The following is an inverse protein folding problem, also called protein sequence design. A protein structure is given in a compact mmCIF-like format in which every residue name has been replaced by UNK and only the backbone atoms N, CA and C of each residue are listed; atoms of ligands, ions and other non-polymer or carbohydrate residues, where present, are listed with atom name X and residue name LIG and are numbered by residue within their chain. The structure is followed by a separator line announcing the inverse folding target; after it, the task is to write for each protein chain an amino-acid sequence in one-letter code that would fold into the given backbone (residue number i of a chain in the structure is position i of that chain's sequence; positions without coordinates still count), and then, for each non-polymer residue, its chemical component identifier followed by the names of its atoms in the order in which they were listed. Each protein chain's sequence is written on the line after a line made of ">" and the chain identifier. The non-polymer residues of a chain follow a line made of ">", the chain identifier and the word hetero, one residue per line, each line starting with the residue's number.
data_IF_245655507660
#
_entry.id   IF_245655507660
#
_cell.length_a   1.000
_cell.length_b   1.000
_cell.length_c   1.000
_cell.angle_alpha   90.00
_cell.angle_beta   90.00
_cell.angle_gamma   90.00
#
_symmetry.space_group_name_H-M   'P 1'
#
loop_
_entity.id
_entity.type
_entity.pdbx_description
1 polymer ?
#
# COMPACT_ATOMS: atom_id res chain seq x y z
N UNK A 1 14.12 4.58 -4.68
CA UNK A 1 14.90 5.84 -3.63
C UNK A 1 14.40 6.58 -2.84
N UNK A 2 14.46 6.72 -1.40
CA UNK A 2 13.52 6.84 -0.60
C UNK A 2 12.98 8.27 -0.38
N UNK A 3 11.62 8.29 -0.61
CA UNK A 3 10.48 9.82 -1.05
C UNK A 3 11.49 11.36 -1.35
N UNK A 4 11.47 11.16 -2.91
CA UNK A 4 11.97 12.57 -3.36
C UNK A 4 10.93 13.37 -3.88
N UNK A 5 11.51 14.60 -4.01
CA UNK A 5 10.31 15.79 -4.43
C UNK A 5 9.85 14.99 -6.03
N UNK A 6 8.23 14.93 -6.58
CA UNK A 6 7.84 14.47 -8.30
C UNK A 6 6.73 15.69 -8.70
N UNK A 7 6.68 15.72 -9.54
CA UNK A 7 5.48 16.42 -10.31
C UNK A 7 5.47 15.64 -11.21
N UNK A 8 4.01 15.28 -11.64
CA UNK A 8 3.37 14.45 -12.27
C UNK A 8 3.10 15.52 -13.84
N UNK A 9 3.48 14.71 -14.96
CA UNK A 9 3.54 15.81 -15.91
C UNK A 9 3.00 15.23 -17.20
N UNK A 10 2.41 15.23 -18.34
CA UNK A 10 2.16 14.73 -19.62
C UNK A 10 2.68 15.25 -20.39
N UNK A 11 3.46 14.49 -21.18
CA UNK A 11 4.62 14.87 -22.48
C UNK A 11 3.58 15.25 -23.69
N UNK A 12 1.85 14.63 -23.61
CA UNK A 12 1.42 14.52 -25.07
C UNK A 12 0.45 15.80 -24.92
N UNK A 13 0.13 16.58 -23.53
CA UNK A 13 -0.47 17.22 -23.46
C UNK A 13 -0.03 19.04 -23.62
N UNK A 14 0.46 19.44 -24.86
CA UNK A 14 0.76 20.49 -24.88
C UNK A 14 -0.36 21.62 -25.97
N UNK A 15 -1.23 21.81 -26.02
CA UNK A 15 -2.84 22.45 -26.20
C UNK A 15 -3.36 23.69 -25.58
N UNK A 16 -3.12 23.96 -24.22
CA UNK A 16 -4.05 24.95 -23.66
C UNK A 16 -3.19 25.92 -23.40
N UNK A 17 -3.29 27.03 -23.60
CA UNK A 17 -2.29 28.43 -23.08
C UNK A 17 -2.56 28.55 -21.69
N UNK A 18 -3.52 27.98 -21.65
CA UNK A 18 -4.00 28.09 -19.75
C UNK A 18 -2.96 27.17 -18.70
N UNK A 19 -2.71 26.44 -20.02
CA UNK A 19 -2.15 25.66 -19.01
C UNK A 19 -0.58 25.48 -18.40
N UNK A 20 -0.28 25.02 -16.88
CA UNK A 20 1.24 25.23 -16.77
C UNK A 20 1.90 24.00 -17.38
N UNK A 21 3.05 24.45 -17.86
CA UNK A 21 4.24 24.09 -19.18
C UNK A 21 5.26 23.37 -17.94
N UNK A 22 5.69 22.68 -18.21
CA UNK A 22 6.94 22.21 -17.70
C UNK A 22 8.28 21.89 -18.74
N UNK A 23 9.35 21.99 -18.48
CA UNK A 23 10.26 22.08 -18.90
C UNK A 23 11.48 20.81 -18.41
N UNK A 24 11.54 19.69 -19.01
CA UNK A 24 12.54 18.89 -18.33
C UNK A 24 13.72 18.59 -18.86
N UNK A 25 14.42 18.27 -18.03
CA UNK A 25 16.12 17.84 -18.48
C UNK A 25 16.70 16.62 -17.50
N UNK A 26 17.00 15.80 -17.98
CA UNK A 26 17.75 14.57 -17.36
C UNK A 26 16.54 13.61 -16.30
N UNK A 27 15.25 13.86 -16.52
CA UNK A 27 14.27 13.32 -15.68
C UNK A 27 13.75 14.53 -14.20
N UNK A 28 14.40 15.97 -14.29
CA UNK A 28 14.26 16.62 -13.55
C UNK A 28 13.50 18.15 -13.82
N UNK A 29 12.79 18.35 -13.58
CA UNK A 29 11.91 19.38 -13.72
C UNK A 29 13.08 20.96 -13.41
N UNK A 30 13.61 21.55 -14.56
CA UNK A 30 14.29 22.67 -14.67
C UNK A 30 13.58 24.01 -14.95
N UNK A 31 12.18 23.86 -15.23
CA UNK A 31 11.50 25.46 -15.04
C UNK A 31 10.13 24.52 -15.38
N UNK A 32 8.92 25.51 -15.03
CA UNK A 32 7.91 25.52 -15.12
C UNK A 32 6.48 27.08 -14.82
N UNK A 33 5.53 26.70 -15.67
CA UNK A 33 4.97 27.89 -15.40
C UNK A 33 3.97 28.14 -16.61
N UNK A 34 2.46 29.21 -16.30
CA UNK A 34 2.04 29.25 -17.32
C UNK A 34 2.76 30.17 -18.83
N UNK A 35 3.88 31.24 -18.38
CA UNK A 35 4.56 31.48 -19.10
C UNK A 35 5.90 31.48 -20.13
N UNK A 36 5.99 29.78 -19.48
CA UNK A 36 7.38 29.04 -20.62
C UNK A 36 6.75 29.00 -21.64
N UNK A 37 8.09 29.30 -22.41
CA UNK A 37 7.81 29.20 -24.14
C UNK A 37 7.63 28.07 -24.23
N UNK A 38 6.71 27.90 -25.82
CA UNK A 38 6.39 26.11 -26.30
C UNK A 38 7.91 25.45 -26.75
N UNK A 39 8.66 26.05 -26.81
CA UNK A 39 9.86 25.90 -27.29
C UNK A 39 11.26 25.16 -26.28
N UNK A 40 10.90 25.27 -25.23
CA UNK A 40 11.30 24.90 -23.56
C UNK A 40 10.10 23.75 -23.47
N UNK A 41 8.84 24.25 -23.27
CA UNK A 41 8.04 23.22 -22.49
C UNK A 41 8.04 21.68 -23.29
N UNK A 42 8.14 20.97 -22.20
CA UNK A 42 8.21 19.09 -22.71
C UNK A 42 7.12 18.53 -22.05
N UNK A 43 5.84 19.07 -21.96
CA UNK A 43 4.37 18.93 -21.54
C UNK A 43 3.84 19.82 -20.60
N UNK A 44 2.35 19.38 -19.86
CA UNK A 44 1.58 19.68 -19.12
C UNK A 44 1.88 19.69 -17.36
N UNK A 45 1.89 19.81 -16.62
CA UNK A 45 1.56 19.52 -15.34
C UNK A 45 0.69 19.14 -15.02
N UNK A 46 0.39 18.47 -14.68
CA UNK A 46 -1.45 17.44 -13.95
C UNK A 46 -1.68 17.93 -12.42
N UNK A 47 -0.68 19.45 -12.03
CA UNK A 47 -1.35 19.27 -10.73
C UNK A 47 -0.70 18.59 -9.54
N UNK A 48 -0.50 17.20 -10.40
CA UNK A 48 -0.06 16.42 -8.85
C UNK A 48 1.39 16.70 -8.21
N UNK A 49 1.59 16.79 -7.51
CA UNK A 49 2.89 16.98 -6.52
C UNK A 49 3.58 16.11 -5.48
N UNK A 50 4.84 15.45 -4.64
CA UNK A 50 4.60 15.10 -4.13
C UNK A 50 6.45 15.47 -3.19
N UNK A 51 6.04 16.16 -2.15
CA UNK A 51 7.19 16.52 -1.84
C UNK A 51 8.06 15.83 -0.30
N UNK A 52 8.89 15.39 -0.12
CA UNK A 52 9.62 15.05 1.21
C UNK A 52 9.78 16.00 2.11
N UNK A 53 9.64 15.61 3.76
CA UNK A 53 10.14 17.11 4.67
C UNK A 53 10.75 18.04 4.06
N UNK A 54 11.67 17.75 3.69
CA UNK A 54 12.65 19.24 2.86
C UNK A 54 11.99 19.61 2.07
N UNK A 55 11.39 19.21 1.28
CA UNK A 55 11.06 19.58 -0.12
C UNK A 55 9.57 20.68 0.63
N UNK A 56 8.44 20.13 1.39
CA UNK A 56 7.23 20.65 1.48
C UNK A 56 7.82 22.28 2.55
N UNK A 57 8.83 21.94 3.19
CA UNK A 57 9.54 23.28 4.26
C UNK A 57 10.14 23.95 3.40
N UNK A 58 10.80 24.12 2.14
CA UNK A 58 11.14 25.31 1.09
C UNK A 58 9.95 25.31 0.25
N UNK A 59 9.03 24.77 -0.07
CA UNK A 59 7.60 25.37 -0.96
C UNK A 59 7.18 26.13 0.03
N UNK A 60 6.72 26.19 1.24
CA UNK A 60 6.20 26.62 2.44
C UNK A 60 6.49 28.08 2.55
N UNK A 61 8.33 27.74 2.96
CA UNK A 61 8.86 28.76 2.35
C UNK A 61 8.62 29.82 1.64
N UNK A 62 9.17 29.14 0.82
CA UNK A 62 8.79 30.43 -0.73
C UNK A 62 6.89 30.93 -1.04
N UNK A 63 6.20 29.82 -0.52
CA UNK A 63 4.73 30.69 -0.14
C UNK A 63 4.43 31.49 0.37
N UNK A 64 5.05 31.83 1.69
CA UNK A 64 5.32 32.44 2.96
C UNK A 64 5.63 34.07 2.17
N UNK A 65 6.91 33.75 1.32
CA UNK A 65 7.63 35.13 0.57
C UNK A 65 6.71 35.37 -0.39
N UNK A 66 6.35 34.37 -1.11
CA UNK A 66 5.29 35.08 -2.06
C UNK A 66 4.19 36.63 -1.20
N UNK A 67 3.68 35.94 -0.36
CA UNK A 67 2.87 36.54 0.32
C UNK A 67 2.67 38.02 1.09
N UNK A 68 4.38 37.63 1.34
CA UNK A 68 4.81 38.80 2.10
C UNK A 68 5.36 40.07 1.10
N UNK A 69 5.63 39.49 -0.23
CA UNK A 69 5.86 40.63 -1.25
C UNK A 69 4.36 40.99 -2.41
N UNK A 70 3.71 40.75 -1.41
CA UNK A 70 1.95 41.20 -2.03
C UNK A 70 1.24 40.33 -2.98
N UNK A 71 1.99 38.95 -3.08
CA UNK A 71 1.93 37.86 -4.01
C UNK A 71 0.57 36.94 -3.48
N UNK A 72 -0.33 37.56 -2.55
CA UNK A 72 -1.69 36.85 -2.25
C UNK A 72 -2.64 36.04 -3.22
N UNK A 73 -2.81 36.69 -4.21
CA UNK A 73 -3.43 36.19 -5.52
C UNK A 73 -2.90 35.49 -6.38
N UNK A 74 -1.12 35.10 -6.39
CA UNK A 74 -0.55 34.34 -7.05
C UNK A 74 -0.61 33.06 -7.46
N UNK A 75 -0.69 32.45 -8.53
CA UNK A 75 -0.85 31.29 -8.23
C UNK A 75 0.22 29.93 -7.48
N UNK A 76 -0.20 28.94 -7.13
CA UNK A 76 0.73 28.21 -6.13
C UNK A 76 2.48 27.79 -7.05
N UNK A 77 1.75 27.81 -8.28
CA UNK A 77 2.55 27.46 -8.90
C UNK A 77 3.88 28.17 -9.34
N UNK A 78 3.79 29.20 -9.03
CA UNK A 78 4.62 30.35 -8.76
C UNK A 78 5.72 29.66 -7.75
N UNK A 79 5.02 29.40 -6.89
CA UNK A 79 6.12 29.02 -5.31
C UNK A 79 6.56 27.54 -5.86
N UNK A 80 5.87 26.65 -6.66
CA UNK A 80 6.86 25.91 -6.61
C UNK A 80 8.13 25.82 -7.80
N UNK A 81 7.39 26.40 -8.84
CA UNK A 81 8.60 27.00 -9.63
C UNK A 81 10.24 27.41 -9.12
N UNK A 82 9.61 28.65 -8.11
CA UNK A 82 11.01 28.99 -7.06
C UNK A 82 11.45 27.77 -6.38
N UNK A 83 10.82 26.66 -5.30
CA UNK A 83 11.37 25.92 -4.78
C UNK A 83 12.02 25.04 -5.68
N UNK A 84 11.40 24.50 -6.62
CA UNK A 84 12.40 23.85 -7.67
C UNK A 84 13.54 23.58 -7.81
N UNK A 85 14.24 24.75 -7.93
CA UNK A 85 15.51 25.03 -7.90
C UNK A 85 16.30 24.71 -6.93
N UNK A 86 15.66 24.46 -5.57
CA UNK A 86 16.45 24.40 -4.20
C UNK A 86 16.57 22.82 -3.93
N UNK A 87 15.45 22.25 -4.35
CA UNK A 87 14.97 21.08 -3.57
C UNK A 87 14.88 19.67 -4.83
N UNK A 88 15.43 19.62 -6.03
CA UNK A 88 15.76 19.41 -6.52
C UNK A 88 14.16 18.27 -7.35
N UNK A 89 13.12 18.62 -8.14
CA UNK A 89 12.25 18.06 -8.39
C UNK A 89 12.27 16.96 -9.76
N UNK A 90 11.88 15.87 -9.44
CA UNK A 90 12.10 14.95 -10.50
C UNK A 90 10.73 15.24 -11.18
N UNK A 91 10.70 14.98 -13.08
CA UNK A 91 9.86 14.78 -13.68
C UNK A 91 9.05 13.26 -13.91
N UNK A 92 7.85 13.12 -13.67
CA UNK A 92 7.02 11.94 -13.71
C UNK A 92 5.98 11.82 -15.14
N UNK A 93 6.61 11.23 -15.96
CA UNK A 93 5.44 11.47 -17.07
C UNK A 93 4.79 10.67 -17.40
N UNK A 94 3.57 10.78 -17.23
CA UNK A 94 1.86 9.98 -17.11
C UNK A 94 1.39 10.23 -18.68
N UNK A 95 1.84 10.54 -19.33
CA UNK A 95 1.21 10.61 -20.90
C UNK A 95 0.55 8.98 -21.37
N UNK A 96 -0.28 8.90 -21.75
CA UNK A 96 -1.33 8.02 -22.09
C UNK A 96 -1.55 7.39 -21.07
N UNK A 97 -1.71 8.08 -20.22
CA UNK A 97 -2.56 7.43 -18.82
C UNK A 97 -3.86 8.36 -19.15
N UNK A 98 -5.37 7.61 -18.87
CA UNK A 98 -6.74 8.45 -18.22
C UNK A 98 -6.47 9.54 -17.14
N UNK A 99 -6.45 10.36 -17.80
CA UNK A 99 -6.64 11.61 -16.19
C UNK A 99 -7.49 13.08 -17.30
N UNK A 100 -7.72 13.88 -16.78
CA UNK A 100 -8.43 15.13 -16.95
C UNK A 100 -8.37 16.49 -15.38
N UNK A 101 -8.31 17.62 -15.92
CA UNK A 101 -8.67 18.74 -15.08
C UNK A 101 -9.81 19.11 -15.02
N UNK A 102 -10.72 19.06 -13.97
CA UNK A 102 -12.33 19.75 -14.47
C UNK A 102 -12.29 20.93 -13.44
N UNK A 103 -12.20 21.86 -14.82
CA UNK A 103 -12.56 23.18 -13.88
C UNK A 103 -13.81 23.71 -15.15
N UNK A 104 -14.07 23.25 -16.18
CA UNK A 104 -15.63 23.62 -17.17
C UNK A 104 -16.40 22.37 -16.74
N UNK A 105 -17.34 22.82 -16.89
CA UNK A 105 -18.55 22.12 -17.44
C UNK A 105 -18.08 20.86 -18.47
N UNK A 106 -17.83 21.04 -19.69
CA UNK A 106 -17.04 20.35 -20.73
C UNK A 106 -16.34 19.41 -20.56
N UNK A 107 -15.19 19.78 -19.19
CA UNK A 107 -14.36 18.88 -18.61
C UNK A 107 -14.85 17.89 -18.23
N UNK A 108 -15.93 18.15 -17.57
CA UNK A 108 -16.62 17.21 -16.58
C UNK A 108 -17.48 16.26 -17.35
N UNK A 109 -17.66 16.34 -18.75
CA UNK A 109 -18.75 15.80 -19.56
C UNK A 109 -17.39 15.36 -20.40
N UNK A 110 -15.87 15.07 -20.44
CA UNK A 110 -15.16 14.64 -20.88
C UNK A 110 -14.70 13.29 -20.05
N UNK A 111 -14.56 13.86 -18.55
CA UNK A 111 -14.44 13.12 -17.61
C UNK A 111 -15.34 11.99 -17.74
N UNK A 112 -16.76 11.70 -17.41
CA UNK A 112 -17.46 11.18 -17.43
C UNK A 112 -17.90 9.82 -18.54
N UNK A 113 -17.58 10.69 -20.15
CA UNK A 113 -17.65 10.10 -20.98
C UNK A 113 -16.69 9.22 -21.50
N UNK A 114 -15.56 10.04 -21.18
CA UNK A 114 -14.50 9.05 -21.99
C UNK A 114 -12.93 8.91 -20.65
N UNK A 115 -12.68 9.60 -19.66
CA UNK A 115 -11.66 9.49 -19.01
C UNK A 115 -12.18 8.12 -17.64
N UNK A 116 -13.36 8.71 -17.07
CA UNK A 116 -13.90 7.63 -15.96
C UNK A 116 -13.96 6.17 -16.49
N UNK A 117 -14.36 6.02 -17.87
CA UNK A 117 -15.01 5.06 -18.61
C UNK A 117 -13.70 3.97 -18.86
N UNK A 118 -12.56 4.74 -18.75
CA UNK A 118 -10.90 4.77 -19.29
C UNK A 118 -10.32 3.81 -17.68
N UNK A 119 -10.40 4.81 -16.74
CA UNK A 119 -9.88 4.40 -15.61
C UNK A 119 -10.63 3.06 -15.07
N UNK A 120 -11.82 3.07 -15.21
CA UNK A 120 -13.01 2.06 -14.37
C UNK A 120 -12.29 0.42 -15.33
N UNK A 121 -11.97 0.63 -16.97
CA UNK A 121 -11.83 -0.08 -17.38
C UNK A 121 -10.31 -0.96 -17.53
N UNK A 122 -9.94 0.06 -17.43
CA UNK A 122 -8.29 -0.89 -16.68
C UNK A 122 -8.73 -1.85 -15.26
N UNK A 123 -9.64 -1.02 -14.55
CA UNK A 123 -9.50 -1.63 -12.80
C UNK A 123 -10.68 -2.87 -13.48
N UNK A 124 -11.31 -3.12 -14.58
CA UNK A 124 -11.65 -4.11 -15.31
C UNK A 124 -10.88 -4.99 -16.19
N UNK A 125 -9.94 -5.20 -16.81
CA UNK A 125 -9.06 -5.83 -16.95
C UNK A 125 -8.08 -6.83 -16.03
N UNK A 126 -8.11 -6.16 -14.74
CA UNK A 126 -7.21 -6.72 -13.48
C UNK A 126 -8.62 -7.83 -13.23
N UNK A 127 -9.45 -7.45 -13.46
CA UNK A 127 -10.61 -8.44 -12.60
C UNK A 127 -11.10 -9.38 -13.55
N UNK A 128 -11.44 -8.91 -14.94
CA UNK A 128 -11.80 -10.18 -16.16
C UNK A 128 -10.59 -11.05 -16.20
N UNK A 129 -9.51 -10.99 -16.12
CA UNK A 129 -8.41 -12.02 -16.68
C UNK A 129 -8.47 -13.13 -15.53
N UNK A 130 -8.82 -12.69 -14.05
CA UNK A 130 -8.72 -13.63 -13.30
C UNK A 130 -10.19 -14.16 -13.23
N UNK A 131 -11.57 -13.69 -13.78
CA UNK A 131 -12.49 -14.59 -14.28
C UNK A 131 -12.38 -15.51 -15.37
N UNK A 132 -11.72 -15.30 -16.39
CA UNK A 132 -12.05 -16.03 -17.82
C UNK A 132 -10.72 -16.92 -17.34
N UNK A 133 -9.93 -16.87 -16.66
CA UNK A 133 -8.95 -18.40 -16.37
C UNK A 133 -9.92 -19.05 -15.35
N UNK A 134 -10.41 -18.68 -14.33
CA UNK A 134 -11.47 -19.49 -13.29
C UNK A 134 -12.53 -20.14 -14.23
N UNK A 135 -12.98 -19.65 -15.26
CA UNK A 135 -14.12 -20.73 -16.19
C UNK A 135 -13.23 -21.68 -17.24
N UNK A 136 -11.92 -21.53 -17.44
CA UNK A 136 -11.22 -22.69 -18.02
C UNK A 136 -11.07 -23.52 -16.79
N UNK A 137 -10.27 -23.16 -16.18
CA UNK A 137 -9.89 -23.77 -14.87
C UNK A 137 -11.60 -25.10 -14.57
N UNK A 138 -12.35 -24.10 -14.44
CA UNK A 138 -13.43 -25.04 -13.83
C UNK A 138 -13.75 -26.16 -15.10
N UNK A 139 -14.13 -25.52 -16.20
CA UNK A 139 -14.29 -26.83 -17.39
C UNK A 139 -13.22 -27.77 -17.19
N UNK A 140 -12.07 -27.64 -17.12
CA UNK A 140 -11.05 -28.71 -17.28
C UNK A 140 -11.13 -29.58 -15.79
N UNK A 141 -11.49 -28.74 -14.55
CA UNK A 141 -12.23 -29.01 -13.11
C UNK A 141 -13.50 -30.22 -13.09
N UNK A 142 -14.18 -29.93 -14.04
CA UNK A 142 -15.39 -30.62 -14.20
C UNK A 142 -15.41 -31.84 -15.32
N UNK A 143 -13.89 -31.68 -16.57
CA UNK A 143 -13.70 -32.87 -17.15
C UNK A 143 -12.76 -33.94 -15.96
N UNK A 144 -11.80 -32.98 -15.60
CA UNK A 144 -11.31 -34.10 -14.35
C UNK A 144 -12.14 -34.53 -13.70
N UNK A 145 -13.09 -34.07 -12.62
CA UNK A 145 -13.67 -34.59 -11.91
C UNK A 145 -15.08 -35.34 -12.41
N UNK A 146 -15.33 -35.46 -13.70
CA UNK A 146 -16.08 -36.35 -14.64
C UNK A 146 -15.30 -37.88 -14.37
N UNK A 147 -13.70 -37.45 -14.64
CA UNK A 147 -13.00 -38.76 -15.02
C UNK A 147 -12.67 -39.07 -13.85
N UNK A 148 -12.75 -38.70 -12.68
CA UNK A 148 -12.56 -38.91 -11.06
C UNK A 148 -13.44 -39.78 -10.94
N UNK A 149 -14.72 -38.85 -10.64
CA UNK A 149 -16.37 -39.46 -10.44
C UNK A 149 -16.79 -40.99 -11.31
N UNK A 150 -16.11 -41.40 -12.37
CA UNK A 150 -16.35 -42.73 -12.76
C UNK A 150 -15.71 -43.77 -11.96
N UNK A 151 -14.20 -42.96 -10.93
CA UNK A 151 -13.34 -44.06 -10.26
C UNK A 151 -13.52 -44.07 -8.49
N UNK A 152 -14.08 -42.76 -8.31
CA UNK A 152 -14.16 -43.02 -6.54
C UNK A 152 -15.79 -42.50 -6.10
N UNK A 153 -16.28 -43.41 -6.13
CA UNK A 153 -17.32 -43.40 -4.99
C UNK A 153 -16.48 -43.56 -3.60
N UNK A 154 -16.16 -42.43 -2.95
CA UNK A 154 -16.86 -41.88 -1.22
C UNK A 154 -16.20 -40.92 -0.88
N UNK A 155 -17.53 -40.27 -0.43
CA UNK A 155 -17.46 -38.86 0.98
C UNK A 155 -17.12 -37.79 1.12
N UNK A 156 -17.69 -36.75 0.72
CA UNK A 156 -17.73 -35.32 1.46
C UNK A 156 -16.96 -35.42 2.90
N UNK A 157 -16.17 -34.60 3.32
CA UNK A 157 -16.12 -33.90 4.34
C UNK A 157 -15.06 -32.92 4.10
N UNK A 158 -15.50 -31.25 4.40
CA UNK A 158 -15.02 -30.21 4.08
C UNK A 158 -13.68 -29.70 5.31
N UNK A 159 -13.00 -30.15 5.80
CA UNK A 159 -12.39 -29.74 6.96
C UNK A 159 -12.30 -28.32 7.18
N UNK A 160 -12.54 -27.98 8.33
CA UNK A 160 -12.14 -26.43 9.08
C UNK A 160 -11.04 -26.80 9.21
N UNK A 161 -9.94 -25.76 8.05
CA UNK A 161 -8.77 -24.94 8.47
C UNK A 161 -8.64 -24.08 9.94
N UNK A 162 -8.05 -24.63 11.02
CA UNK A 162 -7.67 -24.51 12.25
C UNK A 162 -6.04 -23.41 11.88
N UNK A 163 -6.18 -22.52 12.39
CA UNK A 163 -4.92 -20.96 11.91
C UNK A 163 -4.47 -21.08 13.85
N UNK A 164 -3.16 -21.44 13.24
CA UNK A 164 -2.05 -21.73 14.91
C UNK A 164 -1.04 -19.78 14.78
N UNK A 165 -1.10 -19.87 15.99
CA UNK A 165 -0.02 -18.77 16.37
C UNK A 165 1.09 -19.05 16.67
N UNK A 166 2.28 -18.53 16.15
CA UNK A 166 3.50 -18.58 16.41
C UNK A 166 3.86 -17.32 17.32
N UNK A 167 4.83 -17.90 18.41
CA UNK A 167 5.40 -17.22 19.25
C UNK A 167 6.54 -16.36 18.60
N UNK A 168 6.74 -15.05 17.98
CA UNK A 168 7.83 -14.49 17.61
C UNK A 168 9.06 -14.42 18.92
N UNK A 169 10.60 -14.35 18.42
CA UNK A 169 11.40 -14.09 18.84
C UNK A 169 11.17 -12.47 19.25
N UNK A 170 11.86 -12.04 20.43
CA UNK A 170 11.35 -10.45 20.68
C UNK A 170 9.87 -9.81 21.19
N UNK A 171 10.35 -8.78 21.37
CA UNK A 171 8.75 -7.88 22.11
C UNK A 171 8.18 -8.39 23.18
N UNK A 172 6.98 -8.07 23.28
CA UNK A 172 6.24 -8.27 24.68
C UNK A 172 4.99 -8.89 24.29
N UNK A 173 4.48 -9.96 25.49
CA UNK A 173 3.41 -10.57 25.02
C UNK A 173 1.96 -9.86 25.56
N UNK A 174 1.12 -9.34 25.13
CA UNK A 174 0.32 -8.47 25.28
C UNK A 174 -1.64 -8.82 25.05
N UNK A 175 -1.96 -8.39 25.76
CA UNK A 175 -3.41 -8.67 25.68
C UNK A 175 -4.65 -8.03 25.35
N UNK A 176 -5.41 -8.07 24.21
CA UNK A 176 -6.37 -7.53 23.60
C UNK A 176 -7.50 -7.86 24.33
N UNK A 177 -8.77 -7.03 24.71
CA UNK A 177 -9.90 -7.07 25.17
C UNK A 177 -10.52 -6.57 24.12
N UNK A 178 -11.40 -7.66 23.09
CA UNK A 178 -12.23 -7.48 22.56
C UNK A 178 -13.72 -7.66 22.55
N UNK A 179 -14.73 -7.59 21.75
CA UNK A 179 -16.14 -7.57 22.09
C UNK A 179 -16.72 -9.29 22.22
N UNK A 180 -15.72 -9.81 21.96
CA UNK A 180 -15.87 -11.68 21.38
C UNK A 180 -14.69 -12.28 22.17
N UNK A 181 -14.22 -11.87 22.74
CA UNK A 181 -13.18 -12.44 23.99
C UNK A 181 -11.56 -11.79 23.88
N UNK A 182 -11.19 -12.84 24.51
CA UNK A 182 -9.55 -11.60 24.89
C UNK A 182 -8.46 -12.27 23.74
N UNK A 183 -7.78 -11.70 23.30
CA UNK A 183 -6.70 -11.83 21.96
C UNK A 183 -5.60 -11.76 22.52
N UNK A 184 -4.80 -12.79 22.24
CA UNK A 184 -2.62 -12.86 22.58
C UNK A 184 -2.38 -11.82 21.26
N UNK A 185 -1.44 -11.24 21.68
CA UNK A 185 -0.39 -10.13 20.51
C UNK A 185 0.56 -10.53 20.91
N UNK A 186 1.77 -9.49 20.49
CA UNK A 186 2.86 -9.33 20.73
C UNK A 186 2.64 -8.16 20.16
N UNK A 187 3.63 -7.13 21.27
CA UNK A 187 3.69 -5.92 21.62
C UNK A 187 5.38 -5.68 20.89
N UNK A 188 5.75 -4.66 19.98
CA UNK A 188 7.11 -4.23 19.51
C UNK A 188 7.32 -2.81 19.54
N UNK A 189 8.24 -2.31 18.99
CA UNK A 189 8.84 -0.92 18.87
C UNK A 189 9.10 -0.48 17.27
N UNK A 190 9.48 0.35 16.59
CA UNK A 190 10.29 0.64 15.57
C UNK A 190 11.79 -0.13 15.79
N UNK A 191 12.52 -0.42 15.05
CA UNK A 191 13.96 -0.92 15.12
C UNK A 191 14.20 -1.81 15.81
N UNK A 192 12.87 -2.57 16.36
CA UNK A 192 12.71 -3.91 17.23
C UNK A 192 12.35 -5.00 16.35
N UNK A 193 12.61 -5.31 15.56
CA UNK A 193 11.50 -6.51 14.39
C UNK A 193 11.79 -7.93 15.41
N UNK A 194 9.92 -8.22 15.32
CA UNK A 194 9.64 -9.54 15.86
C UNK A 194 9.62 -10.80 14.57
N UNK A 195 10.53 -11.65 15.11
CA UNK A 195 10.92 -12.95 14.17
C UNK A 195 10.53 -13.94 14.43
N UNK A 196 9.91 -14.76 13.57
CA UNK A 196 9.17 -16.08 13.83
C UNK A 196 10.18 -17.42 12.13
N UNK A 197 10.82 -18.39 12.78
CA UNK A 197 11.30 -19.43 12.03
C UNK A 197 10.27 -20.73 11.62
N UNK A 198 10.26 -20.27 10.50
CA UNK A 198 9.06 -21.64 9.58
C UNK A 198 9.49 -22.44 8.56
N UNK A 199 9.23 -23.52 8.05
CA UNK A 199 9.38 -24.44 7.09
C UNK A 199 7.99 -24.12 6.38
N UNK A 200 8.56 -23.94 5.21
CA UNK A 200 7.61 -23.69 4.24
C UNK A 200 7.63 -24.79 3.27
N UNK A 201 6.57 -24.95 2.27
CA UNK A 201 5.63 -24.44 1.48
C UNK A 201 4.75 -24.14 2.45
N UNK A 202 4.20 -22.93 3.05
CA UNK A 202 3.08 -21.76 3.30
C UNK A 202 2.75 -20.78 3.29
N UNK A 203 1.11 -20.74 3.62
CA UNK A 203 1.03 -19.34 3.52
C UNK A 203 0.96 -18.61 4.73
N UNK A 204 1.74 -17.90 5.56
CA UNK A 204 1.90 -17.28 6.84
C UNK A 204 0.75 -16.15 6.51
N UNK A 205 -0.14 -15.62 7.49
CA UNK A 205 -0.59 -14.28 8.10
C UNK A 205 0.00 -13.46 9.07
N UNK A 206 0.10 -12.49 8.40
CA UNK A 206 0.53 -11.41 9.66
C UNK A 206 -0.46 -10.03 9.58
N UNK A 207 -0.84 -10.19 11.04
CA UNK A 207 -1.76 -9.27 11.24
C UNK A 207 -1.53 -8.41 11.90
N UNK A 208 -1.29 -6.98 11.75
CA UNK A 208 -0.68 -6.17 12.47
C UNK A 208 -1.75 -4.70 12.88
N UNK A 209 -1.35 -4.43 14.01
CA UNK A 209 -2.22 -2.98 14.19
C UNK A 209 -1.17 -1.98 15.16
N UNK A 210 -1.72 -1.07 15.05
CA UNK A 210 -0.78 0.44 15.48
C UNK A 210 -1.63 0.92 16.76
N UNK A 211 0.10 1.14 17.57
CA UNK A 211 -0.64 1.21 19.13
C UNK A 211 -0.48 3.13 18.96
N UNK A 212 -1.88 4.02 19.25
CA UNK A 212 -1.78 5.22 19.55
C UNK A 212 -1.32 5.90 20.20
N UNK A 213 -0.95 7.30 20.87
CA UNK A 213 -1.20 7.95 22.08
C UNK A 213 -2.51 8.18 22.19
N UNK A 214 -2.80 8.17 23.54
CA UNK A 214 -4.10 8.83 23.85
C UNK A 214 -4.35 9.97 23.98
N UNK A 215 -5.68 9.90 23.83
CA UNK A 215 -6.13 10.94 23.20
C UNK A 215 -6.37 11.06 21.43
N UNK A 216 -6.07 10.14 20.72
CA UNK A 216 -6.43 10.04 19.29
C UNK A 216 -7.60 10.35 18.77
N UNK A 217 -7.63 10.36 18.06
CA UNK A 217 -9.29 10.98 17.38
C UNK A 217 -8.98 10.40 16.23
N UNK A 218 -7.71 11.33 15.32
CA UNK A 218 -7.97 11.36 14.16
C UNK A 218 -7.25 10.09 13.39
N UNK A 219 -7.28 9.65 12.03
CA UNK A 219 -6.84 8.15 11.70
C UNK A 219 -5.34 8.74 11.42
N UNK A 220 -4.28 7.86 11.60
CA UNK A 220 -2.64 7.91 11.33
C UNK A 220 -1.97 7.18 10.34
N UNK A 221 -1.21 7.04 9.97
CA UNK A 221 -0.29 5.99 8.61
C UNK A 221 0.86 5.26 9.68
N UNK A 222 1.01 4.30 8.69
CA UNK A 222 2.38 3.29 9.55
C UNK A 222 2.53 2.67 8.30
N UNK A 223 3.70 2.48 8.06
CA UNK A 223 4.47 1.43 6.58
C UNK A 223 5.33 -0.05 7.56
N UNK A 224 4.71 -0.84 7.47
CA UNK A 224 4.96 -2.10 7.90
C UNK A 224 5.89 -2.64 7.02
N UNK A 225 7.09 -3.36 7.49
CA UNK A 225 8.20 -3.93 6.39
C UNK A 225 8.44 -5.71 7.08
N UNK A 226 8.48 -5.98 6.50
CA UNK A 226 8.34 -8.12 6.41
C UNK A 226 9.48 -8.43 5.68
N UNK A 227 10.47 -8.75 6.57
CA UNK A 227 12.08 -9.16 5.87
C UNK A 227 12.24 -11.15 5.64
N UNK A 228 12.08 -11.24 4.94
CA UNK A 228 12.32 -13.04 4.48
C UNK A 228 14.07 -13.61 4.58
N UNK A 229 14.69 -13.91 5.33
CA UNK A 229 15.64 -14.15 5.69
C UNK A 229 16.81 -13.27 5.95
N UNK A 230 16.31 -12.53 6.04
CA UNK A 230 17.48 -10.91 6.31
C UNK A 230 17.27 -9.45 5.22
N UNK A 231 16.58 -10.39 4.52
CA UNK A 231 16.45 -9.23 3.03
C UNK A 231 14.83 -8.70 3.10
N UNK A 232 14.58 -7.52 2.84
CA UNK A 232 13.06 -6.61 2.43
C UNK A 232 12.66 -7.50 1.46
N UNK A 233 11.42 -8.09 2.17
CA UNK A 233 10.48 -8.98 1.16
C UNK A 233 9.31 -8.07 0.76
N UNK A 234 8.54 -7.27 1.18
CA UNK A 234 8.02 -6.30 1.27
C UNK A 234 8.23 -5.02 2.32
N UNK A 235 7.19 -4.12 1.89
CA UNK A 235 6.78 -2.91 3.00
C UNK A 235 5.39 -2.92 2.54
N UNK A 236 4.02 -2.59 3.14
CA UNK A 236 2.88 -1.90 3.02
C UNK A 236 2.61 -0.71 3.64
N UNK A 237 2.30 0.38 3.49
CA UNK A 237 1.45 1.58 3.82
C UNK A 237 0.01 1.32 4.46
N UNK A 238 -0.22 0.99 5.53
CA UNK A 238 -1.57 0.96 6.13
C UNK A 238 -1.91 2.46 6.73
N UNK A 239 -3.36 2.75 6.41
CA UNK A 239 -4.01 3.92 7.63
C UNK A 239 -4.50 3.12 8.50
N UNK A 240 -4.25 4.16 9.94
CA UNK A 240 -4.27 3.12 11.27
C UNK A 240 -5.75 4.25 11.87
N UNK A 241 -7.00 3.39 12.28
CA UNK A 241 -8.02 4.50 12.60
C UNK A 241 -8.14 3.94 13.91
N UNK A 242 -8.74 4.44 15.19
CA UNK A 242 -8.74 4.21 16.33
C UNK A 242 -9.82 3.76 16.34
N UNK A 243 -9.84 2.17 17.14
CA UNK A 243 -10.66 1.18 17.68
C UNK A 243 -11.49 1.83 19.14
N UNK A 244 -12.59 1.91 19.04
CA UNK A 244 -13.57 2.37 19.90
C UNK A 244 -13.82 1.14 20.80
N UNK A 245 -13.80 0.24 20.31
CA UNK A 245 -14.66 -1.06 21.16
C UNK A 245 -13.29 -2.25 21.80
N UNK A 246 -12.26 -1.71 21.73
CA UNK A 246 -10.74 -2.77 22.07
C UNK A 246 -10.17 -1.72 23.18
N UNK A 247 -10.41 -2.83 24.16
CA UNK A 247 -9.86 -2.19 25.63
C UNK A 247 -8.23 -2.63 25.05
N UNK A 248 -7.52 -1.55 25.87
CA UNK A 248 -5.73 -2.16 25.61
C UNK A 248 -4.82 -1.11 27.02
N UNK A 249 -4.47 -2.12 28.16
CA UNK A 249 -3.67 -0.83 28.99
C UNK A 249 -2.82 -0.18 28.61
N UNK A 250 -2.03 -0.05 27.52
CA UNK A 250 -1.00 0.83 27.17
C UNK A 250 -1.16 1.32 25.95
N UNK A 251 -2.76 2.06 25.73
CA UNK A 251 -3.03 3.00 25.00
C UNK A 251 -3.91 2.45 23.53
N UNK A 252 -4.29 3.32 22.70
CA UNK A 252 -5.71 3.18 21.84
C UNK A 252 -5.00 2.14 20.66
N UNK A 253 -5.63 1.28 20.61
CA UNK A 253 -5.43 0.35 19.52
C UNK A 253 -6.04 0.39 17.69
N UNK A 254 -5.19 1.08 16.90
CA UNK A 254 -5.79 1.06 15.71
C UNK A 254 -6.56 -0.30 15.21
N UNK A 255 -7.17 -0.26 13.85
CA UNK A 255 -8.13 -1.11 13.22
C UNK A 255 -6.47 -1.86 13.29
N UNK A 256 -7.23 -3.36 12.96
CA UNK A 256 -6.01 -4.76 12.04
C UNK A 256 -6.16 -4.60 10.52
N UNK A 257 -4.68 -4.45 10.37
CA UNK A 257 -3.90 -4.95 8.87
C UNK A 257 -3.98 -6.14 8.86
N UNK A 258 -3.60 -6.86 7.53
CA UNK A 258 -3.04 -8.09 7.22
C UNK A 258 -2.45 -8.51 6.04
N UNK A 259 -0.84 -8.76 6.45
CA UNK A 259 -0.51 -9.21 5.00
C UNK A 259 -0.20 -10.50 5.19
N UNK A 260 0.04 -10.86 3.75
CA UNK A 260 0.51 -12.75 3.28
C UNK A 260 1.75 -12.75 3.13
N UNK A 261 2.29 -13.72 3.19
CA UNK A 261 3.57 -14.25 3.15
C UNK A 261 3.56 -15.41 2.28
N UNK A 262 3.93 -16.07 1.48
CA UNK A 262 3.89 -17.24 0.82
C UNK A 262 5.08 -17.47 0.93
N UNK A 263 5.42 -18.73 1.57
CA UNK A 263 6.90 -18.99 2.14
C UNK A 263 7.41 -20.14 1.09
N UNK A 264 8.42 -19.98 0.27
CA UNK A 264 8.84 -21.42 -0.65
C UNK A 264 9.20 -22.57 0.23
N UNK A 265 9.44 -23.67 -0.16
CA UNK A 265 10.18 -25.16 0.72
C UNK A 265 11.32 -24.60 1.13
N UNK A 266 11.32 -25.06 2.59
CA UNK A 266 12.71 -24.38 3.10
C UNK A 266 12.59 -23.87 4.18
N UNK A 267 13.23 -23.59 5.37
CA UNK A 267 13.09 -22.97 6.51
C UNK A 267 13.22 -21.49 6.00
N UNK A 268 12.64 -20.82 6.44
CA UNK A 268 12.59 -19.10 6.49
C UNK A 268 12.48 -18.29 7.79
N UNK A 269 13.03 -17.32 7.89
CA UNK A 269 13.08 -16.24 8.60
C UNK A 269 11.94 -15.35 8.22
N UNK A 270 11.05 -14.91 9.07
CA UNK A 270 10.10 -13.96 8.78
C UNK A 270 10.50 -13.02 10.32
N UNK A 271 10.64 -11.85 9.94
CA UNK A 271 10.68 -10.48 10.07
C UNK A 271 9.93 -10.06 10.08
N UNK A 272 9.21 -8.71 11.23
CA UNK A 272 8.50 -7.87 11.03
C UNK A 272 8.75 -7.02 12.13
N UNK A 273 8.75 -5.59 10.77
CA UNK A 273 8.79 -4.04 11.86
C UNK A 273 7.83 -2.86 11.38
N UNK A 274 7.92 -1.91 11.86
CA UNK A 274 7.46 -0.72 11.16
C UNK A 274 8.89 0.22 10.94
N UNK A 275 8.60 0.47 9.52
CA UNK A 275 9.68 1.69 9.32
C UNK A 275 9.44 2.86 9.50
N UNK A 276 8.10 3.47 9.54
CA UNK A 276 7.62 4.90 9.71
C UNK A 276 6.12 4.50 10.68
N UNK A 277 5.65 5.83 11.25
CA UNK A 277 4.42 6.03 11.25
C UNK A 277 4.00 6.83 12.45
N UNK A 278 2.76 7.07 12.52
CA UNK A 278 2.75 8.06 13.80
C UNK A 278 2.67 7.77 15.09
N UNK A 279 2.72 6.35 15.76
CA UNK A 279 3.35 5.99 16.51
C UNK A 279 5.02 4.87 16.38
N UNK A 280 5.52 4.61 17.40
CA UNK A 280 6.50 3.75 16.85
C UNK A 280 6.42 2.49 17.57
N UNK A 281 4.93 2.33 17.82
CA UNK A 281 4.59 1.34 18.77
C UNK A 281 3.99 0.26 18.07
N UNK A 282 4.10 -0.90 18.08
CA UNK A 282 3.07 -1.75 16.86
C UNK A 282 2.39 -3.15 17.81
N UNK A 283 1.47 -4.10 17.34
CA UNK A 283 1.15 -5.08 17.99
C UNK A 283 0.81 -6.17 16.46
N UNK A 284 1.66 -7.32 16.39
CA UNK A 284 1.95 -7.88 15.52
C UNK A 284 1.33 -9.74 15.89
N UNK A 285 1.16 -10.39 14.92
CA UNK A 285 0.65 -11.87 15.07
C UNK A 285 0.73 -12.60 13.94
N UNK A 286 1.58 -13.39 13.89
CA UNK A 286 2.09 -14.30 12.68
C UNK A 286 0.89 -15.57 12.99
N UNK A 287 0.27 -16.13 11.35
CA UNK A 287 -0.61 -16.98 12.05
C UNK A 287 -0.37 -18.01 10.38
N UNK A 288 -0.30 -19.29 10.24
CA UNK A 288 -0.26 -20.35 9.97
C UNK A 288 -1.49 -21.44 9.57
N UNK A 289 -1.87 -21.83 8.79
CA UNK A 289 -2.86 -23.04 8.29
C UNK A 289 -1.93 -24.37 10.05
N UNK A 290 -2.68 -24.61 10.27
CA UNK A 290 -1.87 -26.17 11.13
C UNK A 290 -2.50 -26.93 9.96
N UNK A 291 -0.94 -27.67 9.05
CA UNK A 291 -1.19 -29.21 7.98
C UNK A 291 -1.92 -30.07 9.62
N UNK A 292 -3.61 -30.05 8.94
CA UNK A 292 -3.91 -31.51 9.41
C UNK A 292 -2.92 -32.82 9.23
N UNK A 293 -2.30 -32.58 10.53
CA UNK A 293 -1.81 -34.23 10.83
C UNK A 293 -2.86 -35.02 11.26
N UNK A 294 -3.35 -36.20 9.84
CA UNK A 294 -3.96 -37.40 10.34
C UNK A 294 -2.63 -38.30 11.05
N UNK A 295 -2.83 -38.21 12.19
CA UNK A 295 -2.45 -39.39 13.11
C UNK A 295 -2.99 -40.84 12.43
N UNK A 296 -2.07 -41.20 11.51
CA UNK A 296 -2.06 -42.68 11.27
C UNK A 296 -1.58 -43.00 12.62
N UNK A 297 -2.58 -43.89 13.27
CA UNK A 297 -2.88 -44.62 14.10
C UNK A 297 -2.22 -46.05 13.58
N UNK A 298 -0.94 -45.82 13.33
CA UNK A 298 -0.35 -47.52 12.81
C UNK A 298 -0.35 -48.46 13.90
N UNK A 299 -1.39 -49.08 13.74
CA UNK A 299 -1.56 -50.47 14.50
C UNK A 299 0.00 -51.17 14.19
N UNK A 300 0.63 -51.28 15.45
CA UNK A 300 1.64 -52.25 15.31
C UNK A 300 1.38 -53.25 16.67
N UNK A 301 1.21 -54.38 15.50
CA UNK A 301 0.54 -55.99 16.04
C UNK A 301 1.77 -56.16 17.28
N UNK A 302 1.31 -56.81 18.18
CA UNK A 302 1.53 -57.93 18.66
C UNK A 302 0.18 -58.42 20.29
#
# INVERSE_FOLDING_TARGET
>A
GKGGNGLAFDSTSTRGSEQTKVAVNEGRVIDLGKDLSPAMARGESMGMLSFNEQGSKALLSRVDALIESGGENSWVIEAVRAASSEIGLMAYNFAGMPWVEIDFPNDFEKAQKEVWPAIKKDHWKVTVHWRKLKYILAVVLLVVAGFIGLNIGSREVADKIVWVHEVPTGGERVTLELPKGRQRWWSSTQGNPLSVVMDGPIEVRIDVRLVLAEGTIEPGRYVVEVMLDGKPHSWTTFKSTPHTEIKFADGIIGDRDRIKVDLPEGSHKISVDILAGTSNRFLTRLRYPEPITLETENDEEQ
#
